data_IF_600572818353
#
_entry.id   IF_600572818353
#
_cell.length_a   1.000
_cell.length_b   1.000
_cell.length_c   1.000
_cell.angle_alpha   90.00
_cell.angle_beta   90.00
_cell.angle_gamma   90.00
#
_symmetry.space_group_name_H-M   'P 1'
#
loop_
_entity.id
_entity.type
_entity.pdbx_description
1 polymer ?
#
# COMPACT_ATOMS: atom_id res chain seq x y z
N UNK A 1 1.73 -5.39 -12.09
CA UNK A 1 0.37 -5.38 -12.67
C UNK A 1 -0.02 -3.77 -12.09
N UNK A 2 -0.66 -2.89 -12.74
CA UNK A 2 -1.29 -1.95 -12.87
C UNK A 2 -2.15 -1.45 -11.48
N UNK A 3 -2.03 -0.26 -11.08
CA UNK A 3 -2.47 0.22 -9.84
C UNK A 3 -3.96 -0.05 -9.48
N UNK A 4 -4.71 -0.34 -10.73
CA UNK A 4 -6.06 -0.24 -11.00
C UNK A 4 -6.75 -1.87 -11.10
N UNK A 5 -5.17 -2.93 -11.07
CA UNK A 5 -5.99 -4.16 -10.44
C UNK A 5 -5.51 -4.50 -9.64
N UNK A 6 -5.27 -3.47 -8.82
CA UNK A 6 -4.98 -3.52 -7.15
C UNK A 6 -6.26 -3.83 -6.66
N UNK A 7 -6.57 -4.79 -5.49
CA UNK A 7 -7.83 -5.41 -4.84
C UNK A 7 -7.69 -4.15 -4.22
N UNK A 8 -7.27 -3.59 -3.37
CA UNK A 8 -7.42 -2.09 -2.29
C UNK A 8 -7.84 -1.16 -2.99
N UNK A 9 -7.00 -0.64 -4.51
CA UNK A 9 -8.00 0.12 -5.25
C UNK A 9 -9.47 -0.12 -5.82
N UNK A 10 -9.89 -1.46 -6.21
CA UNK A 10 -11.08 -1.83 -6.67
C UNK A 10 -11.65 -1.48 -5.70
N UNK A 11 -11.62 -2.21 -4.18
CA UNK A 11 -12.38 -1.80 -3.05
C UNK A 11 -12.97 -0.36 -2.79
N UNK A 12 -11.64 0.24 -2.86
CA UNK A 12 -11.87 2.02 -2.63
C UNK A 12 -12.31 2.83 -4.11
N UNK A 13 -12.10 2.60 -4.75
CA UNK A 13 -13.25 2.92 -6.26
C UNK A 13 -14.72 2.41 -6.13
N UNK A 14 -14.91 1.28 -5.50
CA UNK A 14 -16.22 0.63 -5.29
C UNK A 14 -17.02 1.68 -4.32
N UNK A 15 -16.15 2.68 -3.25
CA UNK A 15 -16.70 3.16 -2.40
C UNK A 15 -16.90 4.55 -2.69
N UNK A 16 -15.87 5.00 -3.16
CA UNK A 16 -15.88 5.86 -3.84
C UNK A 16 -17.15 6.42 -4.99
N UNK A 17 -17.90 5.16 -5.65
CA UNK A 17 -18.94 5.30 -6.76
C UNK A 17 -20.26 5.56 -5.46
N UNK A 18 -20.47 4.50 -4.20
CA UNK A 18 -21.24 4.70 -3.64
C UNK A 18 -21.11 6.04 -2.87
N UNK A 19 -20.60 6.80 -2.80
CA UNK A 19 -20.33 8.51 -1.98
C UNK A 19 -20.89 9.22 -2.92
N UNK A 20 -20.01 8.79 -4.56
CA UNK A 20 -20.63 9.68 -5.37
C UNK A 20 -22.30 9.66 -5.66
N UNK A 21 -22.63 8.71 -5.38
CA UNK A 21 -24.35 8.31 -5.57
C UNK A 21 -25.19 9.11 -4.89
N UNK A 22 -24.41 9.37 -3.49
CA UNK A 22 -24.94 9.72 -2.57
C UNK A 22 -24.99 11.29 -3.14
N UNK A 23 -24.32 12.07 -3.08
CA UNK A 23 -24.03 12.99 -3.96
C UNK A 23 -24.61 13.46 -4.93
N UNK A 24 -25.52 12.50 -5.98
CA UNK A 24 -26.10 12.51 -7.05
C UNK A 24 -25.47 12.58 -8.14
N UNK A 25 -24.52 12.51 -7.96
CA UNK A 25 -23.00 11.91 -9.06
C UNK A 25 -22.74 11.05 -9.62
N UNK A 26 -23.93 10.00 -9.66
CA UNK A 26 -23.40 8.61 -10.39
C UNK A 26 -22.96 8.37 -11.53
N UNK A 27 -22.77 9.20 -12.19
CA UNK A 27 -22.07 8.93 -13.62
C UNK A 27 -20.67 9.36 -13.69
N UNK A 28 -19.87 10.01 -12.51
CA UNK A 28 -18.29 10.69 -12.45
C UNK A 28 -17.46 9.79 -12.06
N UNK A 29 -16.55 9.42 -13.02
CA UNK A 29 -15.58 8.53 -12.55
C UNK A 29 -14.57 9.60 -11.70
N UNK A 30 -14.80 10.34 -11.11
CA UNK A 30 -13.66 11.33 -10.59
C UNK A 30 -13.16 11.30 -9.07
N UNK A 31 -12.65 12.12 -8.62
CA UNK A 31 -12.34 11.92 -7.01
C UNK A 31 -13.73 12.82 -6.48
N UNK A 32 -13.87 12.51 -5.08
CA UNK A 32 -14.85 13.00 -4.37
C UNK A 32 -14.62 14.40 -4.32
N UNK A 33 -13.50 14.60 -3.49
CA UNK A 33 -12.59 15.98 -2.90
C UNK A 33 -11.48 16.45 -4.28
N UNK A 34 -11.93 17.93 -3.47
CA UNK A 34 -11.62 18.63 -4.87
C UNK A 34 -12.20 19.16 -5.62
N UNK A 35 -12.49 19.90 -6.46
CA UNK A 35 -13.09 21.01 -7.63
C UNK A 35 -12.50 22.09 -8.05
N UNK A 36 -13.11 22.71 -9.22
CA UNK A 36 -12.54 24.18 -9.49
C UNK A 36 -13.04 25.37 -8.66
N UNK A 37 -13.66 24.97 -7.87
CA UNK A 37 -13.88 26.51 -6.83
C UNK A 37 -15.06 27.03 -7.19
N UNK A 38 -16.28 26.38 -8.46
CA UNK A 38 -17.56 26.98 -8.57
C UNK A 38 -18.57 26.79 -7.48
N UNK A 39 -18.94 28.15 -7.45
CA UNK A 39 -19.95 28.18 -6.51
C UNK A 39 -21.20 27.49 -6.04
N UNK A 40 -21.53 27.70 -7.48
CA UNK A 40 -22.96 26.26 -7.85
C UNK A 40 -22.49 24.91 -7.31
N UNK A 41 -21.60 24.33 -7.75
CA UNK A 41 -21.13 23.17 -7.46
C UNK A 41 -21.04 23.07 -6.38
N UNK A 42 -20.33 23.61 -5.44
CA UNK A 42 -20.23 23.94 -3.70
C UNK A 42 -21.74 23.96 -2.97
N UNK A 43 -22.16 25.00 -3.87
CA UNK A 43 -24.03 24.84 -2.88
C UNK A 43 -24.61 23.43 -3.41
N UNK A 44 -24.68 22.93 -4.47
CA UNK A 44 -25.28 21.76 -4.72
C UNK A 44 -24.87 20.56 -3.73
N UNK A 45 -23.64 20.54 -3.78
CA UNK A 45 -23.15 19.62 -2.32
C UNK A 45 -23.50 19.70 -1.05
N UNK A 46 -23.47 20.91 -0.80
CA UNK A 46 -24.03 21.15 0.68
C UNK A 46 -25.65 20.86 0.55
N UNK A 47 -26.03 20.95 -0.22
CA UNK A 47 -27.90 20.58 -0.45
C UNK A 47 -28.21 19.09 -0.35
N UNK A 48 -27.06 18.52 -1.08
CA UNK A 48 -27.19 17.12 -1.12
C UNK A 48 -26.53 16.66 0.78
N UNK A 49 -25.31 16.90 1.14
CA UNK A 49 -24.97 16.48 2.63
C UNK A 49 -26.15 17.00 3.67
N UNK A 50 -26.51 18.22 3.62
CA UNK A 50 -27.86 18.57 4.43
C UNK A 50 -29.29 17.44 4.54
N UNK A 51 -28.89 17.07 3.18
CA UNK A 51 -30.54 16.00 3.22
C UNK A 51 -30.62 14.56 3.82
N UNK A 52 -28.81 14.42 3.99
CA UNK A 52 -28.39 12.83 4.08
C UNK A 52 -28.36 12.83 6.15
N UNK A 53 -28.46 11.68 6.36
CA UNK A 53 -28.21 10.94 7.55
C UNK A 53 -26.86 11.54 8.15
N UNK A 54 -26.83 11.23 9.20
CA UNK A 54 -25.12 11.85 10.53
C UNK A 54 -24.17 10.69 9.22
N UNK A 55 -24.93 9.56 9.32
CA UNK A 55 -23.49 8.16 8.82
C UNK A 55 -23.21 8.36 7.56
N UNK A 56 -24.54 8.68 6.05
CA UNK A 56 -23.96 9.26 5.21
C UNK A 56 -23.14 10.24 5.03
N UNK A 57 -22.94 11.13 6.11
CA UNK A 57 -21.98 12.03 5.86
C UNK A 57 -20.71 11.83 6.58
N UNK A 58 -20.79 10.73 7.21
CA UNK A 58 -19.32 10.54 7.77
C UNK A 58 -19.01 9.59 6.57
N UNK A 59 -19.55 8.73 6.21
CA UNK A 59 -19.03 7.97 4.87
C UNK A 59 -18.59 8.98 3.77
N UNK A 60 -19.41 10.39 3.68
CA UNK A 60 -18.30 11.07 2.67
C UNK A 60 -17.21 11.71 2.97
N UNK A 61 -17.07 11.95 4.19
CA UNK A 61 -15.99 12.47 5.01
C UNK A 61 -15.00 11.74 4.80
N UNK A 62 -15.07 10.31 5.55
CA UNK A 62 -14.00 9.26 5.03
C UNK A 62 -13.40 9.04 3.97
N UNK A 63 -14.29 9.08 2.71
CA UNK A 63 -13.49 9.28 1.62
C UNK A 63 -13.14 10.22 1.04
N UNK A 64 -13.91 11.84 1.61
CA UNK A 64 -12.47 12.67 1.21
C UNK A 64 -11.42 12.71 1.99
N UNK A 65 -11.50 12.38 3.55
CA UNK A 65 -10.10 12.14 4.01
C UNK A 65 -9.02 11.31 3.34
N UNK A 66 -9.96 10.25 3.46
CA UNK A 66 -8.55 8.73 2.18
C UNK A 66 -8.19 9.46 0.54
N UNK A 67 -8.81 10.31 0.11
CA UNK A 67 -8.51 10.97 -1.17
C UNK A 67 -7.39 12.21 -0.99
N UNK A 68 -7.17 13.08 0.22
CA UNK A 68 -6.39 13.59 0.40
C UNK A 68 -5.15 13.76 0.89
N UNK A 69 -5.21 12.05 1.63
CA UNK A 69 -3.91 11.83 2.29
C UNK A 69 -2.97 11.47 1.23
N UNK A 70 -1.40 11.44 1.39
CA UNK A 70 -0.48 11.44 0.64
C UNK A 70 0.36 10.26 1.09
N UNK A 71 0.55 9.36 0.22
CA UNK A 71 1.18 8.28 0.37
C UNK A 71 2.56 8.15 0.53
N UNK A 72 2.58 7.49 1.62
CA UNK A 72 4.37 7.38 2.22
C UNK A 72 4.41 8.56 3.22
N UNK A 73 3.62 9.16 3.56
CA UNK A 73 3.77 10.34 4.78
C UNK A 73 3.60 9.49 5.92
N UNK A 74 4.30 10.27 7.09
CA UNK A 74 3.96 9.88 8.73
C UNK A 74 2.63 9.30 9.15
N UNK A 75 1.59 10.78 8.29
CA UNK A 75 0.10 10.00 8.82
C UNK A 75 -0.39 8.28 8.37
N UNK A 76 -0.30 8.41 7.08
CA UNK A 76 -0.39 7.17 6.42
C UNK A 76 0.61 5.45 7.39
N UNK A 77 1.56 6.14 7.98
CA UNK A 77 2.34 5.11 8.76
C UNK A 77 1.18 5.00 10.30
N UNK A 78 1.17 6.34 11.05
CA UNK A 78 0.15 6.52 12.23
C UNK A 78 -1.17 5.61 11.82
N UNK A 79 -2.07 5.73 10.87
CA UNK A 79 -3.02 5.26 10.66
C UNK A 79 -3.03 3.96 10.34
N UNK A 80 -1.96 2.77 9.77
CA UNK A 80 -1.99 1.82 8.95
C UNK A 80 -1.35 1.11 10.80
N UNK A 81 -0.33 1.33 11.61
CA UNK A 81 -0.69 1.03 12.64
C UNK A 81 -2.11 1.24 13.31
N UNK A 82 -2.64 2.11 13.51
CA UNK A 82 -4.20 2.35 14.35
C UNK A 82 -4.71 1.62 13.70
N UNK A 83 -5.11 1.26 12.89
CA UNK A 83 -5.86 0.54 12.18
C UNK A 83 -5.68 -0.87 11.80
N UNK A 84 -4.31 -1.29 12.16
CA UNK A 84 -3.97 -2.39 12.30
C UNK A 84 -3.74 -3.44 10.73
N UNK A 85 -3.57 -2.02 9.60
CA UNK A 85 -3.78 -2.71 8.13
C UNK A 85 -2.77 -3.93 7.91
N UNK A 86 -3.26 -4.95 7.57
CA UNK A 86 -2.18 -6.11 7.04
C UNK A 86 -2.88 -6.13 5.24
N UNK A 87 -1.08 -5.27 5.27
CA UNK A 87 -1.09 -5.63 4.01
C UNK A 87 -0.92 -6.41 2.81
N UNK A 88 -0.34 -7.37 3.93
CA UNK A 88 -0.47 -9.79 2.92
C UNK A 88 -1.62 -9.74 1.92
N UNK A 89 -2.69 -9.18 2.18
CA UNK A 89 -4.43 -9.21 1.73
C UNK A 89 -4.40 -8.50 0.13
N UNK A 90 -3.31 -7.44 0.40
CA UNK A 90 -3.46 -6.49 -0.98
C UNK A 90 -2.19 -6.26 -1.84
N UNK A 91 -1.17 -7.37 -1.29
CA UNK A 91 0.15 -7.33 -1.87
C UNK A 91 0.74 -8.48 -2.48
N UNK A 92 1.39 -8.68 -3.52
CA UNK A 92 2.25 -10.49 -4.15
C UNK A 92 3.32 -9.23 -4.92
N UNK A 93 4.23 -10.27 -4.53
CA UNK A 93 5.49 -9.84 -5.63
C UNK A 93 5.22 -10.14 -7.11
N UNK A 94 5.60 -9.24 -7.72
CA UNK A 94 5.29 -9.66 -9.17
C UNK A 94 6.48 -9.45 -9.59
N UNK A 95 6.47 -9.35 -11.44
CA UNK A 95 8.05 -9.35 -12.16
C UNK A 95 8.40 -8.15 -12.19
N UNK A 96 7.74 -7.10 -11.92
CA UNK A 96 8.26 -5.56 -11.88
C UNK A 96 8.95 -5.50 -10.56
N UNK A 97 8.57 -5.69 -9.77
CA UNK A 97 8.75 -5.58 -8.42
C UNK A 97 10.76 -6.49 -8.21
N UNK A 98 10.96 -7.56 -9.08
CA UNK A 98 12.02 -8.26 -9.14
C UNK A 98 12.50 -7.85 -10.28
N UNK A 99 12.27 -7.07 -11.17
CA UNK A 99 13.00 -6.40 -12.27
C UNK A 99 13.71 -5.08 -11.16
N UNK A 100 12.59 -4.43 -10.88
CA UNK A 100 13.43 -3.21 -10.11
C UNK A 100 14.47 -3.18 -8.93
N UNK A 101 14.40 -4.24 -8.37
CA UNK A 101 15.27 -4.65 -7.00
C UNK A 101 16.81 -5.15 -7.44
N UNK A 102 17.50 -3.88 -7.57
CA UNK A 102 18.64 -4.26 -8.10
C UNK A 102 20.00 -3.87 -7.22
N UNK A 103 19.31 -3.98 -5.78
CA UNK A 103 20.54 -4.00 -4.68
C UNK A 103 20.69 -5.14 -4.41
N UNK A 104 21.67 -5.93 -4.26
CA UNK A 104 21.84 -7.25 -4.08
C UNK A 104 22.18 -7.36 -2.40
N UNK A 105 22.55 -6.79 -1.81
CA UNK A 105 22.39 -7.17 -0.46
C UNK A 105 21.12 -6.82 0.51
N UNK A 106 20.48 -5.62 -0.31
CA UNK A 106 18.47 -5.87 -0.16
C UNK A 106 18.31 -7.35 -0.85
N UNK A 107 18.24 -8.05 -1.70
CA UNK A 107 17.76 -9.00 -2.00
C UNK A 107 18.44 -10.28 -1.53
N UNK A 108 18.82 -10.16 -0.88
CA UNK A 108 20.29 -11.35 0.11
C UNK A 108 19.44 -11.13 1.68
N UNK A 109 18.78 -9.70 2.21
CA UNK A 109 17.92 -9.48 3.29
C UNK A 109 16.59 -10.16 2.87
N UNK A 110 16.42 -10.01 2.21
CA UNK A 110 14.73 -10.31 1.39
C UNK A 110 14.75 -11.92 1.63
N UNK A 111 15.94 -12.44 0.84
CA UNK A 111 15.76 -14.13 1.12
C UNK A 111 16.53 -14.92 2.27
N UNK A 112 16.66 -13.87 3.17
CA UNK A 112 17.48 -14.35 5.09
C UNK A 112 15.15 -14.09 5.58
N UNK A 113 14.71 -12.88 5.06
CA UNK A 113 13.14 -13.40 5.60
C UNK A 113 12.27 -14.39 4.79
N UNK A 114 12.79 -14.84 3.66
CA UNK A 114 11.67 -15.71 3.18
C UNK A 114 12.25 -17.24 3.10
N UNK A 115 13.34 -17.31 2.81
CA UNK A 115 13.96 -18.81 3.31
C UNK A 115 15.05 -19.09 4.36
N UNK A 116 14.63 -17.92 4.86
CA UNK A 116 16.12 -17.93 6.44
C UNK A 116 17.39 -17.75 5.98
N UNK A 117 18.00 -17.57 7.76
CA UNK A 117 19.93 -16.90 6.92
C UNK A 117 20.60 -18.13 7.25
N UNK A 118 20.14 -19.48 7.22
CA UNK A 118 21.16 -20.28 6.23
C UNK A 118 21.01 -20.29 4.45
N UNK A 119 19.66 -20.45 4.10
CA UNK A 119 20.20 -19.91 2.49
C UNK A 119 20.37 -18.72 2.60
N UNK A 120 20.15 -17.53 3.08
CA UNK A 120 20.59 -16.61 2.64
C UNK A 120 22.56 -16.27 2.97
N UNK A 121 22.80 -16.98 3.77
CA UNK A 121 24.16 -16.99 3.99
C UNK A 121 25.07 -18.05 3.08
N UNK A 122 24.66 -18.69 2.60
CA UNK A 122 25.01 -19.94 1.83
C UNK A 122 24.91 -18.97 -0.05
N UNK A 123 23.99 -18.17 0.00
CA UNK A 123 23.58 -17.33 -1.69
C UNK A 123 24.36 -15.98 -1.21
N UNK A 124 25.13 -15.15 0.11
CA UNK A 124 25.69 -13.98 -0.46
C UNK A 124 26.60 -13.57 -0.92
N UNK A 125 27.38 -14.46 -1.52
CA UNK A 125 28.74 -14.47 -3.12
C UNK A 125 27.67 -14.19 -4.16
N UNK A 126 26.21 -14.92 -4.31
CA UNK A 126 25.69 -15.07 -5.56
C UNK A 126 25.14 -13.75 -6.23
N UNK A 127 25.20 -13.94 -7.40
CA UNK A 127 24.70 -12.30 -8.12
C UNK A 127 23.44 -12.34 -7.95
N UNK A 128 22.60 -10.96 -8.02
CA UNK A 128 21.24 -10.89 -7.35
C UNK A 128 20.03 -11.15 -8.17
N UNK A 129 20.89 -11.63 -9.46
CA UNK A 129 19.71 -12.59 -10.57
C UNK A 129 19.24 -13.69 -9.96
N UNK A 130 20.27 -14.65 -9.13
CA UNK A 130 20.56 -15.97 -8.60
C UNK A 130 19.61 -15.55 -7.23
N UNK A 131 19.63 -14.73 -6.14
CA UNK A 131 19.21 -14.67 -5.22
C UNK A 131 17.09 -14.01 -5.47
N UNK A 132 17.26 -13.65 -6.71
CA UNK A 132 15.96 -13.49 -7.04
C UNK A 132 15.09 -14.53 -7.52
N UNK A 133 16.19 -15.58 -7.99
CA UNK A 133 15.45 -16.79 -8.64
C UNK A 133 14.62 -17.66 -7.48
N UNK A 134 16.11 -17.73 -6.33
CA UNK A 134 15.71 -18.65 -5.20
C UNK A 134 14.45 -17.60 -4.42
N UNK A 135 13.82 -16.44 -4.29
CA UNK A 135 13.40 -15.48 -3.60
C UNK A 135 11.78 -16.08 -4.28
N UNK A 136 11.89 -15.96 -5.83
CA UNK A 136 10.72 -16.64 -6.88
C UNK A 136 10.29 -18.11 -6.63
N UNK A 137 11.40 -18.55 -6.13
CA UNK A 137 10.91 -20.71 -5.94
C UNK A 137 10.50 -20.99 -4.14
N UNK A 138 10.94 -19.94 -3.41
CA UNK A 138 10.06 -20.01 -2.27
C UNK A 138 8.41 -19.41 -2.62
N UNK A 139 8.26 -18.17 -2.65
CA UNK A 139 6.72 -17.41 -3.15
C UNK A 139 6.21 -18.38 -4.14
N UNK A 140 6.92 -19.08 -4.61
CA UNK A 140 5.99 -20.08 -5.64
C UNK A 140 6.03 -21.61 -5.33
N UNK A 141 6.79 -22.06 -4.03
CA UNK A 141 6.88 -23.29 -3.69
C UNK A 141 7.36 -24.41 -4.29
N UNK A 142 8.41 -23.66 -5.43
CA UNK A 142 8.93 -24.40 -6.39
C UNK A 142 10.86 -24.73 -5.95
N UNK A 143 10.60 -25.80 -7.06
CA UNK A 143 12.27 -26.36 -6.92
C UNK A 143 12.94 -26.79 -5.55
N UNK A 144 11.79 -27.55 -4.90
CA UNK A 144 12.14 -28.37 -3.79
C UNK A 144 11.59 -27.80 -2.42
N UNK A 145 11.30 -25.96 -2.21
CA UNK A 145 11.13 -25.11 -1.33
C UNK A 145 9.74 -25.08 -0.91
N UNK A 146 9.67 -25.09 0.26
CA UNK A 146 8.20 -24.64 1.13
C UNK A 146 7.74 -23.20 0.47
N UNK A 147 6.47 -23.61 0.10
CA UNK A 147 5.54 -22.08 -0.38
C UNK A 147 6.06 -21.26 1.01
N UNK A 148 6.29 -20.16 0.90
CA UNK A 148 5.93 -18.94 1.79
C UNK A 148 4.93 -17.92 1.08
N UNK A 149 3.69 -18.05 1.61
CA UNK A 149 2.33 -17.57 1.74
C UNK A 149 2.38 -15.94 2.44
N UNK A 150 2.17 -15.15 1.83
CA UNK A 150 2.13 -13.66 2.96
C UNK A 150 2.78 -12.87 2.90
N UNK A 151 3.89 -13.37 2.27
CA UNK A 151 5.27 -12.39 2.65
C UNK A 151 5.01 -10.87 2.27
N UNK A 152 5.53 -10.19 2.88
CA UNK A 152 5.82 -9.03 3.01
C UNK A 152 7.36 -8.35 3.01
N UNK A 153 7.68 -7.23 1.65
CA UNK A 153 8.65 -6.50 1.84
C UNK A 153 8.48 -5.69 3.17
N UNK A 154 10.04 -5.77 4.27
CA UNK A 154 9.67 -4.69 5.71
C UNK A 154 9.27 -3.05 5.40
N UNK A 155 9.32 -2.68 4.13
CA UNK A 155 8.76 -1.08 3.55
C UNK A 155 7.68 -1.66 3.56
N UNK A 156 6.99 -2.67 3.08
CA UNK A 156 5.42 -2.89 2.88
C UNK A 156 4.53 -2.95 4.08
N UNK A 157 5.30 -3.06 5.05
CA UNK A 157 4.29 -3.50 6.39
C UNK A 157 4.24 -2.21 7.25
N UNK A 158 3.13 -2.20 8.32
CA UNK A 158 3.05 -1.31 9.18
C UNK A 158 3.70 -1.44 10.90
N UNK A 159 4.63 -0.85 11.25
CA UNK A 159 5.22 -0.10 10.48
C UNK A 159 6.18 -0.11 9.51
N UNK A 160 6.52 0.89 8.41
CA UNK A 160 7.13 0.35 7.35
C UNK A 160 8.90 0.35 7.81
N UNK A 161 9.55 -0.28 7.27
CA UNK A 161 10.91 -0.75 7.98
C UNK A 161 11.86 -1.04 6.95
N UNK A 162 13.32 -0.47 7.50
CA UNK A 162 14.40 -0.14 6.03
C UNK A 162 14.89 -2.02 6.38
N UNK A 163 15.40 -2.16 5.00
CA UNK A 163 16.27 -3.39 5.63
C UNK A 163 17.87 -3.27 5.83
N UNK A 164 18.08 -1.86 5.19
CA UNK A 164 19.57 -1.54 5.54
C UNK A 164 19.33 -0.34 6.50
N UNK A 165 20.84 0.32 7.40
CA UNK A 165 20.85 1.27 8.35
C UNK A 165 21.44 2.68 7.42
N UNK A 166 21.91 2.13 5.90
CA UNK A 166 22.19 3.00 4.68
C UNK A 166 21.08 4.60 4.86
N UNK A 167 20.07 4.62 5.58
CA UNK A 167 19.05 5.94 5.47
C UNK A 167 18.35 5.65 3.86
N UNK A 168 17.92 7.29 4.35
CA UNK A 168 16.97 7.73 2.92
C UNK A 168 15.70 6.93 2.54
N UNK A 169 15.12 6.33 3.56
CA UNK A 169 13.72 5.53 3.71
C UNK A 169 13.09 6.49 4.41
N UNK A 170 12.31 7.73 4.02
CA UNK A 170 12.05 8.78 4.32
C UNK A 170 10.54 8.14 5.10
N UNK A 171 9.60 7.36 4.93
CA UNK A 171 8.80 6.98 5.47
C UNK A 171 8.60 6.53 6.82
N UNK A 172 9.99 5.60 6.93
CA UNK A 172 10.57 5.25 8.54
C UNK A 172 11.02 6.27 8.70
N UNK A 173 12.17 7.18 8.48
CA UNK A 173 12.64 8.29 8.85
C UNK A 173 11.20 9.18 9.51
N UNK A 174 10.14 9.75 8.96
CA UNK A 174 9.31 10.41 9.59
C UNK A 174 8.29 9.61 10.58
N UNK A 175 8.03 8.07 10.62
CA UNK A 175 7.54 7.34 11.08
C UNK A 175 8.46 7.46 12.92
N UNK A 176 9.39 7.32 12.39
CA UNK A 176 10.22 7.21 14.13
C UNK A 176 10.32 8.65 14.73
N UNK A 177 9.91 9.78 14.49
CA UNK A 177 9.45 10.63 14.84
C UNK A 177 7.91 11.13 15.32
N UNK A 178 7.47 10.30 15.23
CA UNK A 178 5.76 10.86 15.41
C UNK A 178 5.23 9.07 16.27
N UNK A 179 6.00 8.24 16.22
CA UNK A 179 5.29 7.15 17.26
C UNK A 179 5.47 7.27 18.47
N UNK A 180 4.08 6.80 19.53
CA UNK A 180 3.78 7.12 20.39
C UNK A 180 4.92 6.35 21.57
#
# INVERSE_FOLDING_TARGET
ASVAACKAEAAFAEKRREVLALLGQPDEDGAVAGGNGDAFALASVLAKLVALSDDDVLRVLAIVMAETLEAGSAVIEALGNHLNVDMSACWQADDAFFELLRDREIANLMLADIGGKPVADGNVSEKVKTQKKIIRDFLAGENGREKVDAWLPRWMKFPAQSYTNRGGFRTADQWARVQP
#
